data_IF_578622297872
#
_entry.id   IF_578622297872
#
_cell.length_a   1.000
_cell.length_b   1.000
_cell.length_c   1.000
_cell.angle_alpha   90.00
_cell.angle_beta   90.00
_cell.angle_gamma   90.00
#
_symmetry.space_group_name_H-M   'P 1'
#
loop_
_entity.id
_entity.type
_entity.pdbx_description
1 polymer ?
#
# COMPACT_ATOMS: atom_id res chain seq x y z
N UNK A 1 38.37 7.35 21.56
CA UNK A 1 37.83 7.17 20.09
C UNK A 1 37.45 5.63 19.70
N UNK A 2 37.57 4.78 20.78
CA UNK A 2 37.01 2.96 20.38
C UNK A 2 36.06 3.12 20.56
N UNK A 3 35.00 3.65 20.83
CA UNK A 3 33.65 2.73 21.36
C UNK A 3 32.67 3.21 20.13
N UNK A 4 33.21 4.45 19.43
CA UNK A 4 32.20 4.60 18.14
C UNK A 4 32.39 3.58 16.96
N UNK A 5 33.54 3.00 17.00
CA UNK A 5 33.62 2.03 16.03
C UNK A 5 33.11 0.59 16.11
N UNK A 6 32.56 0.24 17.23
CA UNK A 6 31.92 -0.80 17.80
C UNK A 6 30.76 -0.55 17.53
N UNK A 7 30.46 0.54 17.91
CA UNK A 7 28.69 0.92 17.89
C UNK A 7 28.37 0.90 16.01
N UNK A 8 29.09 1.45 15.26
CA UNK A 8 29.06 1.02 14.15
C UNK A 8 29.20 -0.38 13.20
N UNK A 9 30.45 -1.01 13.68
CA UNK A 9 30.40 -2.42 13.41
C UNK A 9 28.64 -3.20 13.98
N UNK A 10 28.26 -3.15 14.83
CA UNK A 10 27.36 -3.39 15.91
C UNK A 10 26.30 -3.40 14.68
N UNK A 11 26.15 -1.87 14.09
CA UNK A 11 24.86 -1.09 13.47
C UNK A 11 24.70 -1.83 12.02
N UNK A 12 26.10 -1.92 11.44
CA UNK A 12 26.26 -2.58 10.11
C UNK A 12 25.96 -4.17 10.21
N UNK A 13 26.32 -4.84 11.28
CA UNK A 13 26.00 -6.38 11.11
C UNK A 13 24.52 -6.73 11.37
N UNK A 14 23.73 -5.79 12.61
CA UNK A 14 22.48 -6.01 12.85
C UNK A 14 21.63 -5.62 11.13
N UNK A 15 22.15 -4.59 10.60
CA UNK A 15 20.97 -4.11 9.54
C UNK A 15 21.47 -5.04 8.53
N UNK A 16 22.71 -5.27 7.95
CA UNK A 16 22.91 -6.61 7.34
C UNK A 16 22.03 -7.96 7.09
N UNK A 17 22.25 -8.45 8.65
CA UNK A 17 21.33 -9.60 9.01
C UNK A 17 19.93 -9.77 8.89
N UNK A 18 19.21 -8.05 9.08
CA UNK A 18 18.05 -8.04 8.60
C UNK A 18 17.74 -8.10 7.48
N UNK A 19 18.54 -7.40 6.13
CA UNK A 19 18.53 -7.29 5.18
C UNK A 19 18.55 -8.74 4.24
N UNK A 20 19.30 -9.89 5.01
CA UNK A 20 18.94 -11.25 4.71
C UNK A 20 17.86 -11.97 5.34
N UNK A 21 17.39 -11.46 6.07
CA UNK A 21 15.95 -12.12 6.35
C UNK A 21 14.66 -11.83 5.42
N UNK A 22 15.13 -10.66 4.65
CA UNK A 22 13.44 -10.51 4.12
C UNK A 22 13.74 -10.23 2.80
N UNK A 23 14.51 -11.42 2.25
CA UNK A 23 14.40 -12.38 1.04
C UNK A 23 13.41 -13.08 1.02
N UNK A 24 12.44 -13.09 0.42
CA UNK A 24 11.73 -14.38 0.48
C UNK A 24 12.40 -15.40 -0.64
N UNK A 25 12.30 -16.81 0.13
CA UNK A 25 12.56 -17.80 -0.46
C UNK A 25 11.90 -18.11 -1.50
N UNK A 26 12.60 -18.12 -2.83
CA UNK A 26 11.95 -18.94 -4.19
C UNK A 26 12.35 -20.30 -3.98
N UNK A 27 11.04 -20.59 -4.03
CA UNK A 27 10.44 -22.17 -3.63
C UNK A 27 11.04 -22.78 -5.07
N UNK A 28 11.85 -23.12 -5.37
CA UNK A 28 12.12 -23.92 -6.25
C UNK A 28 11.87 -25.55 -6.33
N UNK A 29 10.68 -25.82 -6.57
CA UNK A 29 10.53 -26.92 -7.58
C UNK A 29 9.11 -27.94 -7.53
N UNK A 30 8.28 -27.90 -9.03
CA UNK A 30 7.65 -29.13 -9.05
C UNK A 30 8.19 -29.61 -10.49
N UNK A 31 8.96 -30.54 -10.42
CA UNK A 31 9.04 -31.55 -11.91
C UNK A 31 7.82 -31.83 -12.61
N UNK A 32 6.93 -31.20 -13.08
CA UNK A 32 6.14 -31.91 -13.91
C UNK A 32 6.41 -33.05 -14.65
N UNK A 33 6.52 -34.12 -14.95
CA UNK A 33 6.86 -35.63 -15.43
C UNK A 33 5.81 -35.77 -17.32
N UNK A 34 6.85 -35.60 -17.88
CA UNK A 34 6.45 -35.12 -19.70
C UNK A 34 6.08 -36.69 -19.72
N UNK A 35 4.89 -36.88 -19.91
CA UNK A 35 4.04 -38.01 -19.94
C UNK A 35 3.66 -37.71 -21.79
N UNK A 36 4.36 -38.61 -22.28
CA UNK A 36 3.89 -38.47 -24.04
C UNK A 36 2.33 -38.86 -24.19
N UNK A 37 1.83 -38.26 -24.57
CA UNK A 37 0.38 -39.13 -24.94
C UNK A 37 0.21 -37.70 -26.59
N UNK A 38 0.47 -38.85 -27.67
CA UNK A 38 0.32 -38.01 -29.08
C UNK A 38 -1.13 -37.31 -29.22
N UNK A 39 -1.37 -36.43 -29.90
CA UNK A 39 -2.02 -35.56 -30.42
C UNK A 39 -1.43 -35.18 -31.94
N UNK A 40 -2.14 -35.64 -32.89
CA UNK A 40 -2.08 -35.63 -34.33
C UNK A 40 -2.62 -34.16 -34.90
N UNK A 41 -2.26 -33.41 -36.03
CA UNK A 41 -2.81 -32.55 -36.34
C UNK A 41 -3.04 -33.08 -38.02
N UNK A 42 -3.57 -32.53 -38.88
CA UNK A 42 -3.85 -31.62 -39.15
C UNK A 42 -5.82 -31.29 -39.90
N UNK A 43 -5.69 -29.66 -40.12
CA UNK A 43 -6.36 -29.46 -41.31
C UNK A 43 -6.31 -28.04 -41.74
N UNK A 44 -6.02 -28.17 -43.11
CA UNK A 44 -5.69 -27.17 -43.90
C UNK A 44 -7.37 -26.76 -44.24
N UNK A 45 -7.14 -25.76 -44.45
CA UNK A 45 -7.96 -25.16 -46.00
C UNK A 45 -8.02 -23.39 -45.73
N UNK A 46 -8.52 -22.71 -46.62
CA UNK A 46 -7.87 -21.47 -47.49
C UNK A 46 -8.51 -20.32 -47.38
N UNK A 47 -8.08 -19.47 -47.61
CA UNK A 47 -8.09 -18.07 -48.53
C UNK A 47 -10.00 -17.75 -48.94
N UNK A 48 -10.41 -16.68 -48.96
CA UNK A 48 -9.88 -15.57 -49.57
C UNK A 48 -9.89 -14.02 -49.45
N UNK A 49 -9.04 -13.07 -49.98
CA UNK A 49 -8.88 -12.08 -50.01
C UNK A 49 -10.22 -11.65 -51.23
N UNK A 50 -10.23 -10.02 -51.51
CA UNK A 50 -9.87 -9.58 -53.30
C UNK A 50 -9.57 -8.17 -53.09
N UNK A 51 -8.62 -8.29 -53.73
CA UNK A 51 -8.69 -6.91 -54.80
C UNK A 51 -9.61 -5.73 -54.79
N UNK A 52 -9.22 -4.65 -55.43
CA UNK A 52 -8.77 -3.99 -56.24
C UNK A 52 -9.03 -2.53 -56.21
N UNK A 53 -8.28 -1.15 -56.21
CA UNK A 53 -8.42 -0.46 -56.74
C UNK A 53 -8.39 0.90 -56.78
N UNK A 54 -6.90 1.72 -57.26
CA UNK A 54 -6.40 2.73 -57.33
C UNK A 54 -7.32 3.76 -58.36
N UNK A 55 -7.04 5.17 -58.79
CA UNK A 55 -6.24 5.43 -58.84
C UNK A 55 -5.43 6.66 -58.63
N UNK A 56 -4.02 7.14 -58.40
CA UNK A 56 -3.46 7.87 -58.67
C UNK A 56 -3.34 9.44 -59.12
N UNK A 57 -2.33 10.03 -58.32
CA UNK A 57 -2.20 11.24 -58.99
C UNK A 57 -0.77 11.40 -58.87
N UNK A 58 0.22 11.74 -59.62
CA UNK A 58 1.82 12.14 -59.99
C UNK A 58 1.25 13.37 -60.27
N UNK A 59 2.61 14.25 -59.14
CA UNK A 59 3.47 15.39 -59.63
C UNK A 59 4.94 14.97 -59.07
N UNK A 60 6.07 15.03 -59.85
CA UNK A 60 7.36 14.68 -59.33
C UNK A 60 7.70 16.05 -59.23
N UNK A 61 9.38 16.02 -58.71
CA UNK A 61 9.96 16.73 -58.05
C UNK A 61 11.35 18.15 -58.48
N UNK A 62 11.80 18.55 -57.38
CA UNK A 62 13.55 18.56 -57.65
C UNK A 62 13.30 20.02 -57.14
N UNK A 63 14.21 19.96 -55.92
CA UNK A 63 15.69 20.54 -56.07
C UNK A 63 16.32 20.83 -54.10
N UNK A 64 17.45 20.09 -53.82
CA UNK A 64 17.87 20.53 -52.98
C UNK A 64 19.17 21.08 -53.69
N UNK A 65 20.16 22.29 -53.09
CA UNK A 65 21.41 21.59 -52.75
C UNK A 65 21.66 22.55 -51.22
N UNK A 66 22.51 21.90 -50.63
CA UNK A 66 23.66 22.66 -49.33
C UNK A 66 23.57 23.67 -48.45
N UNK A 67 24.26 23.35 -47.35
CA UNK A 67 24.28 24.41 -46.56
C UNK A 67 25.43 25.50 -45.72
N UNK A 68 25.00 26.64 -45.09
CA UNK A 68 26.09 27.41 -44.36
C UNK A 68 25.51 27.76 -43.02
N UNK A 69 26.83 27.22 -42.38
CA UNK A 69 26.73 27.51 -41.07
C UNK A 69 27.72 29.36 -41.02
N UNK A 70 27.67 29.86 -39.89
CA UNK A 70 28.62 29.84 -38.94
C UNK A 70 28.06 30.29 -37.65
N UNK A 71 28.90 29.90 -36.47
CA UNK A 71 28.73 30.37 -34.93
C UNK A 71 30.62 30.91 -35.30
N UNK A 72 31.61 31.37 -34.10
CA UNK A 72 30.89 31.79 -33.16
C UNK A 72 31.08 33.24 -32.48
N UNK A 73 30.87 33.18 -30.63
CA UNK A 73 31.68 33.52 -30.00
C UNK A 73 31.07 35.17 -29.41
N UNK A 74 31.68 35.90 -28.17
CA UNK A 74 30.83 35.67 -26.72
C UNK A 74 31.06 36.84 -26.33
N UNK A 75 30.16 37.26 -24.82
CA UNK A 75 30.76 37.74 -23.80
C UNK A 75 29.59 38.39 -22.65
N UNK A 76 29.91 37.93 -21.35
CA UNK A 76 29.19 38.52 -19.93
C UNK A 76 30.48 39.21 -19.52
N UNK A 77 30.21 40.54 -18.85
CA UNK A 77 29.16 40.34 -17.37
C UNK A 77 29.27 41.53 -17.05
N UNK A 78 28.29 42.29 -16.23
CA UNK A 78 28.14 43.15 -15.31
C UNK A 78 27.13 42.97 -13.86
N UNK A 79 28.00 43.50 -13.11
CA UNK A 79 27.76 43.21 -11.53
C UNK A 79 26.77 44.65 -11.44
N UNK A 80 26.17 45.06 -10.18
CA UNK A 80 26.42 46.01 -9.44
C UNK A 80 24.40 45.60 -8.64
N UNK A 81 24.93 45.97 -7.58
CA UNK A 81 23.64 46.14 -6.07
C UNK A 81 23.22 47.23 -6.09
N UNK A 82 22.71 47.43 -4.63
CA UNK A 82 20.86 47.33 -4.23
C UNK A 82 20.06 48.60 -3.73
N UNK A 83 18.78 48.38 -3.97
CA UNK A 83 17.29 48.78 -3.61
C UNK A 83 17.53 50.01 -3.37
N UNK A 84 16.16 51.16 -2.94
CA UNK A 84 15.22 50.74 -2.39
C UNK A 84 13.71 51.21 -2.77
N UNK A 85 12.86 50.54 -1.88
CA UNK A 85 11.09 51.29 -2.12
C UNK A 85 10.75 52.97 -1.55
N UNK A 86 9.80 53.30 -3.08
CA UNK A 86 8.85 53.51 -1.28
C UNK A 86 7.18 53.16 -2.44
N UNK A 87 6.11 52.77 -2.25
CA UNK A 87 5.27 53.08 -1.03
C UNK A 87 3.97 53.21 -2.08
N UNK A 88 2.99 52.55 -1.37
CA UNK A 88 1.67 52.58 -1.46
C UNK A 88 0.91 52.94 -2.88
N UNK A 89 -0.04 52.04 -3.28
CA UNK A 89 -1.27 52.78 -3.93
C UNK A 89 -2.33 51.19 -3.66
N UNK A 90 -3.67 51.73 -2.97
CA UNK A 90 -4.85 50.78 -2.65
C UNK A 90 -5.80 50.85 -3.55
N UNK A 91 -6.27 50.18 -4.70
CA UNK A 91 -7.62 49.86 -5.28
C UNK A 91 -8.17 48.57 -5.13
N UNK A 92 -9.11 48.41 -4.67
CA UNK A 92 -10.67 47.61 -4.77
C UNK A 92 -10.43 46.30 -5.54
N UNK A 93 -10.97 45.25 -5.42
CA UNK A 93 -11.48 43.95 -5.43
C UNK A 93 -12.47 44.07 -6.68
N UNK A 94 -12.11 42.82 -7.44
CA UNK A 94 -13.27 42.36 -8.33
C UNK A 94 -13.88 41.01 -8.15
N UNK A 95 -15.15 40.73 -8.33
CA UNK A 95 -15.99 39.91 -8.09
C UNK A 95 -15.88 38.27 -8.95
N UNK A 96 -16.10 37.65 -7.82
CA UNK A 96 -16.47 36.04 -8.45
C UNK A 96 -17.54 36.53 -9.24
N UNK A 97 -17.72 35.31 -9.79
CA UNK A 97 -19.39 34.88 -10.79
C UNK A 97 -20.23 34.13 -10.45
N UNK A 98 -21.00 34.14 -9.61
CA UNK A 98 -22.06 33.37 -9.59
C UNK A 98 -22.43 32.52 -10.77
N UNK A 99 -22.65 31.54 -10.79
CA UNK A 99 -23.30 30.43 -11.72
C UNK A 99 -24.22 29.29 -11.42
N UNK A 100 -25.62 29.81 -10.49
CA UNK A 100 -26.79 29.72 -10.91
C UNK A 100 -26.87 28.09 -12.08
N UNK A 101 -27.35 27.26 -11.89
CA UNK A 101 -27.86 26.56 -12.81
C UNK A 101 -28.48 25.22 -12.72
N UNK A 102 -29.38 24.34 -11.96
CA UNK A 102 -29.76 23.31 -12.53
C UNK A 102 -29.16 21.59 -11.99
N UNK A 103 -29.74 21.44 -10.79
CA UNK A 103 -30.15 19.96 -10.52
C UNK A 103 -31.18 19.90 -11.82
N UNK A 104 -30.67 18.25 -12.09
CA UNK A 104 -32.20 17.23 -12.18
C UNK A 104 -32.14 16.08 -11.11
N UNK A 105 -32.62 15.73 -10.21
CA UNK A 105 -32.75 14.12 -9.66
C UNK A 105 -33.50 13.53 -10.61
N UNK A 106 -32.81 12.33 -10.84
CA UNK A 106 -34.14 11.29 -10.83
C UNK A 106 -34.17 10.07 -9.19
N UNK A 107 -35.11 10.04 -8.56
CA UNK A 107 -35.08 8.86 -7.75
C UNK A 107 -36.99 8.16 -9.12
N UNK A 108 -37.10 6.76 -8.79
CA UNK A 108 -38.08 6.41 -8.60
C UNK A 108 -38.48 5.59 -7.66
N UNK A 109 -39.43 5.84 -7.04
CA UNK A 109 -39.99 4.45 -5.61
C UNK A 109 -40.32 3.20 -5.86
N UNK A 110 -40.75 2.15 -5.92
CA UNK A 110 -40.69 0.98 -5.38
C UNK A 110 -42.08 -0.23 -6.17
N UNK A 111 -41.87 -1.02 -6.69
CA UNK A 111 -42.51 -2.24 -6.91
C UNK A 111 -42.42 -3.50 -5.77
N UNK A 112 -43.69 -3.90 -5.56
CA UNK A 112 -43.40 -5.16 -4.72
C UNK A 112 -43.76 -6.37 -4.91
N UNK A 113 -42.87 -7.41 -4.51
CA UNK A 113 -43.94 -8.81 -4.75
C UNK A 113 -42.79 -9.62 -3.88
N UNK A 114 -43.63 -9.72 -2.47
CA UNK A 114 -44.01 -11.42 -2.30
C UNK A 114 -43.16 -12.97 -2.89
N UNK A 115 -42.84 -13.35 -1.74
CA UNK A 115 -43.59 -14.63 -1.37
C UNK A 115 -42.08 -14.78 -0.42
N UNK A 116 -42.60 -15.38 1.26
CA UNK A 116 -43.41 -16.40 1.50
C UNK A 116 -42.26 -17.38 1.69
N UNK A 117 -41.27 -17.81 2.50
CA UNK A 117 -41.05 -19.07 3.42
C UNK A 117 -40.45 -19.12 4.60
N UNK A 118 -41.49 -19.63 6.04
CA UNK A 118 -41.99 -19.43 6.76
C UNK A 118 -41.01 -20.85 7.63
N UNK A 119 -40.16 -21.15 7.76
CA UNK A 119 -39.80 -22.56 8.69
C UNK A 119 -38.84 -22.39 9.89
N UNK A 120 -39.22 -22.41 10.89
CA UNK A 120 -38.84 -22.43 12.48
C UNK A 120 -39.21 -23.87 12.38
N UNK A 121 -38.25 -24.66 13.70
CA UNK A 121 -38.76 -25.08 14.95
C UNK A 121 -37.97 -25.01 15.51
N UNK A 122 -38.54 -25.16 16.68
CA UNK A 122 -37.78 -24.97 18.35
C UNK A 122 -37.21 -26.19 18.34
N UNK A 123 -35.87 -26.66 19.31
CA UNK A 123 -36.13 -27.42 20.40
C UNK A 123 -34.72 -27.22 21.28
N UNK A 124 -35.13 -26.72 22.44
CA UNK A 124 -34.31 -27.12 23.61
C UNK A 124 -34.73 -27.92 24.08
N UNK A 125 -33.93 -28.83 24.68
CA UNK A 125 -34.53 -29.60 26.63
C UNK A 125 -33.44 -29.11 27.05
N UNK A 126 -33.67 -28.47 28.54
CA UNK A 126 -33.94 -28.92 29.80
C UNK A 126 -32.67 -29.77 30.09
N UNK A 127 -32.16 -29.31 31.59
CA UNK A 127 -31.43 -29.45 32.89
C UNK A 127 -31.19 -31.02 32.99
N UNK A 128 -30.07 -31.62 33.23
CA UNK A 128 -30.23 -32.51 34.37
C UNK A 128 -28.90 -32.27 35.35
N UNK A 129 -29.26 -32.18 36.48
CA UNK A 129 -28.05 -32.45 37.20
C UNK A 129 -27.94 -33.58 37.78
N UNK A 130 -26.32 -33.71 38.07
CA UNK A 130 -25.66 -35.19 38.73
C UNK A 130 -24.62 -34.50 39.47
N UNK A 131 -24.75 -34.28 40.45
CA UNK A 131 -23.85 -34.41 42.02
C UNK A 131 -22.61 -34.72 41.65
N UNK A 132 -21.67 -34.46 43.17
CA UNK A 132 -20.54 -33.93 43.51
C UNK A 132 -20.10 -35.75 43.42
N UNK A 133 -18.50 -35.57 44.52
CA UNK A 133 -17.57 -35.02 44.76
C UNK A 133 -16.58 -34.92 44.99
N UNK A 134 -15.62 -33.78 45.83
CA UNK A 134 -14.01 -34.02 45.62
C UNK A 134 -13.40 -34.87 46.02
N UNK A 135 -12.25 -35.11 45.76
CA UNK A 135 -11.06 -35.07 47.35
C UNK A 135 -9.85 -33.92 46.80
N UNK A 136 -9.43 -33.48 47.67
CA UNK A 136 -8.64 -32.80 48.20
C UNK A 136 -7.30 -33.86 48.51
N UNK A 137 -6.21 -34.06 48.14
CA UNK A 137 -4.91 -33.63 49.45
C UNK A 137 -4.01 -32.56 49.55
N UNK A 138 -3.64 -32.53 50.72
CA UNK A 138 -2.73 -31.83 51.08
C UNK A 138 -1.40 -31.28 50.52
N UNK A 139 -0.47 -30.45 51.16
CA UNK A 139 0.23 -29.70 51.20
C UNK A 139 1.42 -30.35 51.92
N UNK A 140 2.67 -30.29 51.15
CA UNK A 140 3.53 -29.90 52.74
C UNK A 140 5.08 -28.66 52.47
N UNK A 141 5.03 -27.59 53.65
CA UNK A 141 5.58 -26.39 53.74
C UNK A 141 7.22 -26.07 53.49
N UNK A 142 7.62 -25.15 53.13
CA UNK A 142 8.41 -24.78 53.10
C UNK A 142 10.21 -25.26 53.51
N UNK A 143 10.74 -24.94 52.42
CA UNK A 143 12.03 -24.66 52.89
C UNK A 143 13.00 -24.01 52.37
N UNK A 144 13.21 -22.46 52.82
CA UNK A 144 13.83 -21.21 52.77
C UNK A 144 15.06 -21.44 51.92
N UNK A 145 15.62 -20.99 51.05
CA UNK A 145 17.14 -20.41 50.27
C UNK A 145 16.95 -19.47 49.16
N UNK A 146 17.18 -18.20 49.31
CA UNK A 146 17.53 -17.09 48.99
C UNK A 146 19.43 -17.42 48.40
N UNK A 147 19.28 -17.01 47.52
CA UNK A 147 19.95 -16.07 46.95
C UNK A 147 20.06 -14.67 46.14
N UNK A 148 20.44 -13.89 46.61
CA UNK A 148 20.76 -12.51 45.93
C UNK A 148 20.25 -12.33 44.29
N UNK A 149 19.39 -11.06 44.05
CA UNK A 149 18.91 -10.87 43.13
C UNK A 149 20.00 -10.40 42.06
N UNK A 150 20.21 -10.98 40.99
CA UNK A 150 20.51 -9.83 39.47
C UNK A 150 20.11 -10.62 38.61
N UNK A 151 19.61 -9.69 37.44
CA UNK A 151 19.45 -10.48 36.25
C UNK A 151 18.02 -11.49 35.58
N UNK A 152 16.70 -10.41 36.01
CA UNK A 152 15.68 -10.79 35.30
C UNK A 152 15.12 -10.11 34.25
N UNK A 153 16.02 -9.07 33.92
CA UNK A 153 15.36 -7.94 32.28
C UNK A 153 15.89 -8.07 31.91
N UNK A 154 16.56 -9.25 30.93
CA UNK A 154 17.15 -9.74 29.96
C UNK A 154 16.11 -10.32 28.79
N UNK A 155 15.39 -10.89 29.65
CA UNK A 155 14.55 -12.04 29.35
C UNK A 155 12.59 -10.41 28.67
N UNK A 156 12.84 -10.34 29.10
CA UNK A 156 11.55 -9.42 28.95
C UNK A 156 11.62 -8.62 27.47
N UNK A 157 12.70 -8.30 27.28
CA UNK A 157 13.24 -7.71 26.02
C UNK A 157 13.07 -8.17 24.83
N UNK A 158 13.14 -9.85 25.03
CA UNK A 158 13.40 -11.18 24.14
C UNK A 158 11.96 -11.84 23.78
N UNK A 159 11.24 -11.44 24.79
CA UNK A 159 9.26 -11.81 24.51
C UNK A 159 8.89 -10.81 24.29
N UNK A 160 9.04 -9.54 24.20
CA UNK A 160 8.30 -8.35 23.54
C UNK A 160 8.44 -8.05 21.89
N UNK A 161 9.34 -9.16 21.30
CA UNK A 161 9.18 -9.10 19.57
C UNK A 161 8.59 -9.36 19.39
N UNK A 162 7.41 -10.75 19.94
CA UNK A 162 6.18 -11.18 19.73
C UNK A 162 4.90 -10.86 20.78
N UNK A 163 4.66 -9.25 20.63
CA UNK A 163 3.61 -8.85 20.92
C UNK A 163 2.53 -9.49 20.26
N UNK A 164 1.21 -10.64 20.96
CA UNK A 164 0.62 -11.32 20.23
C UNK A 164 -0.50 -10.58 20.44
N UNK A 165 -0.84 -10.08 19.01
CA UNK A 165 -2.24 -8.79 18.24
C UNK A 165 -3.31 -9.36 19.60
N UNK A 166 -4.00 -8.42 20.22
CA UNK A 166 -4.87 -8.41 20.85
C UNK A 166 -5.98 -8.63 20.00
N UNK A 167 -6.99 -9.66 20.51
CA UNK A 167 -8.45 -10.03 20.18
C UNK A 167 -9.49 -8.81 19.67
N UNK A 168 -8.74 -7.55 19.81
CA UNK A 168 -9.76 -6.53 19.57
C UNK A 168 -9.10 -6.34 17.98
N UNK A 169 -7.50 -6.03 17.95
CA UNK A 169 -7.11 -5.83 16.77
C UNK A 169 -7.35 -6.80 16.05
N UNK A 170 -7.23 -8.25 16.29
CA UNK A 170 -7.49 -9.47 14.93
C UNK A 170 -8.55 -9.49 14.60
N UNK A 171 -10.12 -8.90 15.46
CA UNK A 171 -10.97 -8.49 15.05
C UNK A 171 -11.17 -7.37 13.90
N UNK A 172 -10.29 -6.02 14.21
CA UNK A 172 -10.14 -5.26 13.30
C UNK A 172 -9.97 -5.91 11.65
N UNK A 173 -8.60 -6.43 11.71
CA UNK A 173 -8.11 -6.39 10.99
C UNK A 173 -9.00 -8.18 9.98
N UNK A 174 -9.38 -8.45 10.90
CA UNK A 174 -10.53 -9.55 10.46
C UNK A 174 -11.66 -9.08 9.79
N UNK A 175 -11.95 -8.12 9.54
CA UNK A 175 -13.04 -7.16 8.86
C UNK A 175 -12.30 -6.34 7.17
N UNK A 176 -10.97 -6.62 7.26
CA UNK A 176 -10.41 -6.18 6.20
C UNK A 176 -10.10 -7.54 5.00
N UNK A 177 -10.06 -6.91 3.75
CA UNK A 177 -9.85 -7.89 2.99
C UNK A 177 -8.64 -8.69 2.72
N UNK A 178 -7.70 -8.55 3.18
CA UNK A 178 -6.28 -9.18 3.46
C UNK A 178 -6.27 -9.18 4.97
N UNK A 179 -6.85 -9.99 5.67
CA UNK A 179 -6.73 -9.99 7.27
C UNK A 179 -5.34 -10.43 7.89
N UNK A 180 -4.39 -11.73 7.11
CA UNK A 180 -3.31 -12.14 7.78
C UNK A 180 -2.17 -10.75 7.11
N UNK A 181 -2.40 -10.19 6.21
CA UNK A 181 -1.46 -9.30 5.64
C UNK A 181 -1.37 -7.94 6.42
N UNK A 182 -2.93 -7.50 7.37
CA UNK A 182 -3.34 -6.34 8.46
C UNK A 182 -2.39 -6.76 9.41
N UNK A 183 -2.58 -7.68 10.05
CA UNK A 183 -1.81 -8.28 11.28
C UNK A 183 -0.20 -8.53 11.47
N UNK A 184 -0.16 -9.31 10.08
CA UNK A 184 1.56 -8.95 10.02
C UNK A 184 2.27 -7.50 9.58
N UNK A 185 1.67 -6.99 9.27
CA UNK A 185 1.63 -5.38 8.51
C UNK A 185 1.64 -4.20 9.84
N UNK A 186 0.84 -4.26 10.95
CA UNK A 186 1.04 -3.22 11.75
C UNK A 186 1.44 -4.16 13.30
N UNK A 187 1.49 -5.87 13.27
CA UNK A 187 2.57 -6.07 14.57
C UNK A 187 3.78 -5.61 15.15
N UNK A 188 4.65 -5.70 13.66
CA UNK A 188 6.01 -4.30 14.32
C UNK A 188 5.92 -3.31 15.09
N UNK A 189 4.82 -2.46 14.68
CA UNK A 189 4.33 -1.32 14.74
C UNK A 189 3.75 -1.12 16.48
N UNK A 190 3.49 -2.35 16.78
CA UNK A 190 2.90 -2.40 18.27
C UNK A 190 3.64 -1.88 19.07
N UNK A 191 3.18 -1.43 20.20
CA UNK A 191 3.71 -1.18 21.38
C UNK A 191 2.36 -1.43 22.45
N UNK A 192 3.18 -1.75 24.27
CA UNK A 192 1.87 -1.41 25.09
C UNK A 192 0.68 -0.14 25.04
N UNK A 193 1.36 0.81 25.13
CA UNK A 193 0.91 1.96 24.95
C UNK A 193 -0.48 2.17 24.51
N UNK A 194 -0.63 1.68 23.21
CA UNK A 194 -1.79 1.05 22.05
C UNK A 194 -2.69 1.04 22.11
N UNK A 195 -3.74 1.45 22.62
CA UNK A 195 -5.09 1.67 22.39
C UNK A 195 -5.72 0.36 20.90
N UNK A 196 -6.59 -0.40 21.57
CA UNK A 196 -7.05 -1.51 20.32
C UNK A 196 -8.28 -0.73 19.36
N UNK A 197 -7.78 0.52 18.97
CA UNK A 197 -9.49 0.61 18.43
C UNK A 197 -9.47 1.27 17.39
N UNK A 198 -10.12 1.04 15.77
CA UNK A 198 -10.11 0.84 14.61
C UNK A 198 -9.45 2.03 14.29
N UNK A 199 -9.33 3.83 15.16
CA UNK A 199 -8.46 4.81 14.89
C UNK A 199 -6.95 4.74 14.78
N UNK A 200 -6.75 3.85 16.73
CA UNK A 200 -5.10 3.72 16.33
C UNK A 200 -4.72 2.77 15.26
N UNK A 201 -5.51 1.41 14.93
CA UNK A 201 -5.01 0.49 14.00
C UNK A 201 -5.44 0.65 12.45
N UNK A 202 -6.12 1.65 11.96
CA UNK A 202 -5.78 2.74 11.36
C UNK A 202 -4.65 3.34 10.96
N UNK A 203 -4.27 3.71 11.89
CA UNK A 203 -2.88 4.70 11.84
C UNK A 203 -1.97 4.31 11.36
N UNK A 204 -1.66 2.82 12.31
CA UNK A 204 -0.58 1.69 12.43
C UNK A 204 -0.52 0.98 10.96
N UNK A 205 -1.87 1.08 10.07
CA UNK A 205 -2.31 0.27 9.27
C UNK A 205 -1.56 1.67 8.29
N UNK A 206 -1.89 2.66 7.61
CA UNK A 206 -0.97 3.38 7.00
C UNK A 206 0.03 3.58 7.16
N UNK A 207 0.65 3.72 8.38
CA UNK A 207 2.16 3.99 8.90
C UNK A 207 2.97 2.44 8.40
N UNK A 208 2.43 1.34 8.38
CA UNK A 208 2.86 -0.08 7.94
C UNK A 208 2.79 0.23 6.07
N UNK A 209 1.93 0.74 5.54
CA UNK A 209 1.95 1.10 4.11
C UNK A 209 3.02 2.08 3.84
N UNK A 210 3.27 3.34 4.25
CA UNK A 210 4.49 4.28 4.06
C UNK A 210 5.80 3.74 4.45
N UNK A 211 5.88 2.73 5.36
CA UNK A 211 6.98 2.25 5.83
C UNK A 211 7.64 1.33 4.76
N UNK A 212 6.44 0.27 3.68
CA UNK A 212 6.84 -0.51 2.66
C UNK A 212 6.78 -0.21 1.29
N UNK A 213 6.21 1.20 1.13
CA UNK A 213 6.73 2.11 -0.21
C UNK A 213 8.32 2.64 0.20
N UNK A 214 8.31 3.19 1.00
CA UNK A 214 9.39 4.33 1.84
C UNK A 214 10.82 2.51 0.88
N UNK A 215 10.28 1.25 1.58
CA UNK A 215 11.35 0.40 1.22
C UNK A 215 12.03 0.16 -0.28
N UNK A 216 10.28 0.69 -1.12
CA UNK A 216 10.74 0.03 -2.31
C UNK A 216 11.37 1.50 -3.35
N UNK A 217 10.78 2.30 -2.80
CA UNK A 217 11.66 3.82 -3.62
C UNK A 217 13.03 3.25 -4.13
N UNK A 218 14.14 3.02 -3.68
CA UNK A 218 15.31 3.19 -4.31
C UNK A 218 15.17 1.75 -5.19
N UNK A 219 14.66 1.09 -5.11
CA UNK A 219 14.04 -0.05 -6.34
C UNK A 219 13.66 0.50 -7.25
N UNK A 220 12.86 1.65 -6.93
CA UNK A 220 11.69 2.15 -7.91
C UNK A 220 12.78 3.07 -9.02
N UNK A 221 13.31 4.19 -8.07
CA UNK A 221 14.23 4.98 -9.02
C UNK A 221 15.56 4.50 -9.90
N UNK A 222 15.46 3.06 -9.70
CA UNK A 222 16.62 2.15 -10.47
C UNK A 222 16.10 1.51 -11.75
N UNK A 223 14.94 0.86 -11.51
CA UNK A 223 14.48 0.46 -12.64
C UNK A 223 13.07 0.50 -12.48
N UNK A 224 12.74 1.55 -12.67
CA UNK A 224 11.44 2.44 -13.27
C UNK A 224 11.50 3.48 -14.35
N UNK A 225 10.53 4.14 -14.97
CA UNK A 225 10.66 5.01 -15.46
C UNK A 225 10.17 5.81 -14.64
N UNK A 226 11.07 7.26 -15.03
CA UNK A 226 10.86 8.84 -14.48
C UNK A 226 9.68 9.08 -13.36
N UNK A 227 8.40 9.11 -14.29
CA UNK A 227 7.43 9.23 -13.71
C UNK A 227 6.90 7.95 -12.48
N UNK A 228 7.26 6.62 -12.81
CA UNK A 228 6.62 5.66 -11.54
C UNK A 228 7.89 6.04 -10.08
N UNK A 229 8.63 6.91 -9.92
CA UNK A 229 9.36 7.67 -8.79
C UNK A 229 8.51 8.84 -8.41
N UNK A 230 8.08 9.82 -9.19
CA UNK A 230 6.85 10.65 -8.55
C UNK A 230 5.79 10.37 -7.90
N UNK A 231 5.01 9.18 -8.85
CA UNK A 231 3.75 8.34 -8.33
C UNK A 231 4.02 7.35 -6.51
N UNK A 232 5.48 7.08 -6.51
CA UNK A 232 5.24 6.21 -5.36
C UNK A 232 5.84 7.59 -4.53
N UNK A 233 6.10 8.88 -4.79
CA UNK A 233 6.42 9.93 -3.57
C UNK A 233 5.13 10.28 -3.18
N UNK A 234 4.14 10.18 -4.13
CA UNK A 234 2.53 11.04 -4.07
C UNK A 234 2.26 10.37 -3.45
N UNK A 235 2.17 8.55 -3.11
CA UNK A 235 1.29 7.81 -2.61
C UNK A 235 1.83 7.94 -1.10
N UNK A 236 3.12 8.17 -0.78
CA UNK A 236 4.01 8.43 0.38
C UNK A 236 3.36 9.69 1.20
N UNK A 237 3.11 10.65 0.34
CA UNK A 237 2.46 12.12 0.68
C UNK A 237 1.23 11.67 0.95
N UNK A 238 0.34 11.39 0.33
CA UNK A 238 -1.09 10.71 0.49
C UNK A 238 -1.40 10.19 1.64
N UNK A 239 -0.69 9.14 2.19
CA UNK A 239 -0.50 8.15 3.48
C UNK A 239 -0.10 8.75 4.30
N UNK A 240 0.93 10.03 4.79
CA UNK A 240 1.51 10.85 5.27
C UNK A 240 -0.18 11.74 5.97
N UNK A 241 -0.60 12.22 4.36
CA UNK A 241 -2.08 13.41 4.64
C UNK A 241 -3.01 12.38 5.28
N UNK A 242 -2.96 10.98 5.13
CA UNK A 242 -4.15 10.38 5.76
C UNK A 242 -4.00 10.16 6.93
N UNK A 243 -2.45 9.76 7.48
CA UNK A 243 -2.83 9.80 9.41
C UNK A 243 -2.90 10.75 9.89
N UNK A 244 -2.62 12.59 9.05
CA UNK A 244 -3.13 13.66 9.41
C UNK A 244 -4.52 13.42 9.81
N UNK A 245 -5.61 13.31 8.74
CA UNK A 245 -6.76 13.54 8.90
C UNK A 245 -7.64 12.07 9.89
N UNK A 246 -6.73 10.96 9.75
CA UNK A 246 -7.08 10.32 10.67
C UNK A 246 -7.16 11.13 11.90
N UNK A 247 -6.38 11.50 13.03
CA UNK A 247 -5.65 12.60 13.94
C UNK A 247 -7.21 13.84 13.84
N UNK A 248 -7.52 14.06 12.39
CA UNK A 248 -8.57 15.46 12.84
C UNK A 248 -9.89 14.88 13.05
N UNK A 249 -10.47 13.42 12.35
CA UNK A 249 -11.24 12.50 12.61
C UNK A 249 -11.96 12.78 11.00
N UNK A 250 -11.31 13.01 10.19
CA UNK A 250 -11.62 13.87 8.61
C UNK A 250 -11.83 12.26 8.12
N UNK A 251 -12.52 11.48 7.71
CA UNK A 251 -12.99 10.26 7.29
C UNK A 251 -12.79 10.43 5.76
N UNK A 252 -13.65 11.09 4.98
CA UNK A 252 -13.49 11.67 4.03
C UNK A 252 -12.35 11.93 3.05
N UNK A 253 -10.81 12.82 4.21
CA UNK A 253 -10.39 12.84 3.33
C UNK A 253 -9.19 11.66 3.77
N UNK A 254 -9.29 11.04 4.61
CA UNK A 254 -8.50 9.98 5.07
C UNK A 254 -8.42 8.63 3.37
N UNK A 255 -10.42 8.67 3.46
CA UNK A 255 -10.48 7.83 2.26
C UNK A 255 -10.27 8.04 0.82
N UNK A 256 -10.07 9.81 0.58
CA UNK A 256 -9.76 10.45 -0.59
C UNK A 256 -8.04 10.11 -0.55
N UNK A 257 -7.43 10.01 0.41
CA UNK A 257 -5.78 10.01 0.18
C UNK A 257 -5.87 8.86 0.17
N UNK A 258 -6.18 7.73 0.43
CA UNK A 258 -5.80 6.27 0.54
C UNK A 258 -5.99 5.76 -0.48
N UNK A 259 -7.21 6.04 -1.10
CA UNK A 259 -7.36 5.85 -2.98
C UNK A 259 -6.74 6.45 -3.99
N UNK A 260 -6.08 7.63 -3.33
CA UNK A 260 -4.85 8.22 -4.27
C UNK A 260 -3.72 7.28 -3.98
N UNK A 261 -3.14 6.79 -3.02
CA UNK A 261 -2.09 5.88 -3.14
C UNK A 261 -2.04 4.74 -4.07
N UNK A 262 -3.65 4.21 -3.55
CA UNK A 262 -3.76 3.04 -4.79
C UNK A 262 -3.69 3.84 -6.19
N UNK A 263 -4.24 4.47 -6.37
CA UNK A 263 -4.46 4.74 -8.16
C UNK A 263 -2.98 5.14 -8.35
N UNK A 264 -1.77 5.67 -7.67
CA UNK A 264 -0.82 6.06 -7.64
C UNK A 264 0.30 4.74 -8.52
N UNK A 265 0.19 3.67 -7.35
CA UNK A 265 0.80 2.18 -7.52
C UNK A 265 0.20 1.79 -9.08
N UNK A 266 -1.25 1.91 -9.27
CA UNK A 266 -2.03 1.68 -10.15
C UNK A 266 -1.44 2.45 -11.29
N UNK A 267 -1.57 3.38 -11.59
CA UNK A 267 -0.33 3.95 -12.64
C UNK A 267 0.79 3.68 -12.91
N UNK A 268 1.51 3.82 -12.16
CA UNK A 268 2.73 2.69 -12.61
C UNK A 268 3.00 1.89 -13.10
N UNK A 269 2.22 0.80 -12.58
CA UNK A 269 2.01 -0.68 -13.53
C UNK A 269 1.40 -0.68 -14.72
N UNK A 270 0.56 0.44 -14.73
CA UNK A 270 -0.08 0.22 -16.26
C UNK A 270 1.26 1.31 -16.88
N UNK A 271 1.48 1.38 -16.83
CA UNK A 271 3.32 2.62 -17.81
C UNK A 271 3.82 1.61 -18.07
N UNK A 272 3.77 0.96 -17.24
CA UNK A 272 5.27 -0.60 -17.94
C UNK A 272 4.24 -1.68 -18.96
N UNK A 273 2.66 -1.62 -18.48
CA UNK A 273 1.74 -2.45 -19.39
C UNK A 273 2.08 -2.06 -20.24
N UNK A 274 1.59 -0.82 -20.95
CA UNK A 274 1.34 0.67 -22.18
C UNK A 274 2.54 0.49 -22.70
N UNK A 275 4.06 0.47 -22.05
CA UNK A 275 5.33 0.35 -22.93
C UNK A 275 5.59 -0.87 -23.33
N UNK A 276 4.75 -2.18 -22.72
CA UNK A 276 4.57 -3.30 -23.49
C UNK A 276 6.24 -3.63 -22.52
N UNK A 277 6.80 -3.63 -21.73
CA UNK A 277 7.92 -4.00 -21.07
C UNK A 277 7.39 -4.79 -19.70
N UNK A 278 8.60 -5.77 -19.11
CA UNK A 278 8.12 -6.32 -17.96
C UNK A 278 8.37 -5.33 -16.76
N UNK A 279 6.92 -5.08 -16.17
CA UNK A 279 6.93 -4.79 -14.86
C UNK A 279 7.87 -5.40 -13.49
N UNK A 280 9.21 -4.89 -13.21
CA UNK A 280 9.86 -5.54 -11.66
C UNK A 280 9.38 -5.01 -10.58
N UNK A 281 8.27 -4.15 -10.37
CA UNK A 281 7.24 -3.53 -9.26
C UNK A 281 6.15 -4.30 -9.12
N UNK A 282 5.30 -5.06 -10.43
CA UNK A 282 4.22 -5.50 -10.09
C UNK A 282 4.00 -6.19 -8.73
N UNK A 283 4.57 -7.28 -8.56
CA UNK A 283 4.32 -8.14 -7.05
C UNK A 283 4.17 -7.25 -5.94
N UNK A 284 5.15 -5.75 -5.81
CA UNK A 284 5.47 -5.31 -4.72
C UNK A 284 4.00 -3.95 -4.85
N UNK A 285 3.69 -3.52 -5.92
CA UNK A 285 2.57 -2.49 -6.09
C UNK A 285 1.78 -3.34 -6.01
N UNK A 286 1.08 -4.34 -6.08
CA UNK A 286 -0.12 -5.16 -5.43
C UNK A 286 -0.08 -5.32 -3.70
N UNK A 287 0.95 -5.80 -3.39
CA UNK A 287 1.16 -5.85 -1.62
C UNK A 287 1.14 -4.23 -1.78
N UNK A 288 1.38 -3.40 -1.90
CA UNK A 288 0.97 -2.16 -1.64
C UNK A 288 -0.11 -1.94 -1.59
N UNK A 289 -1.22 -2.05 -2.66
CA UNK A 289 -2.28 -1.90 -2.74
C UNK A 289 -3.13 -2.21 -1.87
N UNK A 290 -3.02 -3.85 -1.29
CA UNK A 290 -3.22 -4.62 -0.66
C UNK A 290 -3.53 -3.97 0.87
N UNK A 291 -2.19 -3.39 1.22
CA UNK A 291 -2.04 -2.97 2.70
C UNK A 291 -3.24 -1.93 2.87
N UNK A 292 -3.00 -1.14 1.50
CA UNK A 292 -3.60 0.74 1.34
C UNK A 292 -5.32 0.26 1.51
N UNK A 293 -6.25 -1.27 0.88
CA UNK A 293 -7.22 -1.50 0.86
C UNK A 293 -7.55 -1.79 1.95
N UNK A 294 -6.55 -2.36 2.83
CA UNK A 294 -6.97 -3.20 4.17
C UNK A 294 -7.18 -1.71 5.52
N UNK A 295 -6.31 -0.52 4.68
CA UNK A 295 -6.76 0.50 5.49
C UNK A 295 -8.21 1.45 4.95
N UNK A 296 -8.91 1.28 4.02
CA UNK A 296 -9.99 1.82 3.34
C UNK A 296 -10.95 0.49 4.22
N UNK A 297 -10.95 -0.65 4.51
CA UNK A 297 -11.67 -1.10 4.98
C UNK A 297 -11.52 -1.21 6.48
N UNK A 298 -10.49 -0.48 7.21
CA UNK A 298 -10.25 -0.06 9.05
C UNK A 298 -11.31 1.30 9.11
N UNK A 299 -11.17 2.01 7.73
CA UNK A 299 -11.57 3.52 7.87
C UNK A 299 -13.37 3.31 8.02
N UNK A 300 -13.77 2.44 7.01
CA UNK A 300 -15.18 2.24 7.17
C UNK A 300 -15.88 1.97 8.58
N UNK A 301 -14.93 1.56 9.51
CA UNK A 301 -15.30 0.93 10.70
C UNK A 301 -15.69 2.47 11.85
N UNK A 302 -14.78 3.12 12.05
CA UNK A 302 -14.70 4.09 11.96
C UNK A 302 -16.19 5.16 11.92
N UNK A 303 -16.64 5.99 13.28
CA UNK A 303 -18.22 6.46 13.09
C UNK A 303 -17.97 8.12 13.40
#
# INVERSE_FOLDING_TARGET
MESNKTLWIILIVTVSTMVTFLTPMVESKSNVARSLLFVSPPSDSPSPSPASGAPESSISPTNAPTPSSPSPSPEAPRTDSPSPSPEVDIDSPSPSPEVDIDSPSPSPSPEADLEDYSSSPANSPTEMETDSPSPSPEAPEEILGAPSGETLISSATTLLKNTLLSPEIKTICGKTDNPALCESSISPLLTAAIKPDASSVLVLAIQASINATKVVLPTVNKVAAADCQELYDDAVANLEDAINAVKESDIDTVNTNLSAAMTDYGTCNDGFEEAGETNPLADVADKLTKMVSNCLAISSLIK
#
